data_IF_860178420920
#
_entry.id   IF_860178420920
#
_cell.length_a   1.000
_cell.length_b   1.000
_cell.length_c   1.000
_cell.angle_alpha   90.00
_cell.angle_beta   90.00
_cell.angle_gamma   90.00
#
_symmetry.space_group_name_H-M   'P 1'
#
loop_
_entity.id
_entity.type
_entity.pdbx_description
1 polymer ?
#
# COMPACT_ATOMS: atom_id res chain seq x y z
N UNK A 1 -41.36 18.47 14.26
CA UNK A 1 -41.54 17.28 13.28
C UNK A 1 -40.03 16.93 12.63
N UNK A 2 -40.15 15.56 12.72
CA UNK A 2 -38.57 15.17 13.22
C UNK A 2 -38.47 14.48 11.40
N UNK A 3 -37.39 14.82 10.94
CA UNK A 3 -36.54 13.44 10.75
C UNK A 3 -35.39 13.78 9.89
N UNK A 4 -34.10 13.14 10.77
CA UNK A 4 -32.59 13.04 10.06
C UNK A 4 -32.97 12.31 8.47
N UNK A 5 -32.04 13.10 7.65
CA UNK A 5 -31.19 12.70 6.81
C UNK A 5 -29.65 13.02 6.90
N UNK A 6 -28.65 12.21 7.90
CA UNK A 6 -27.42 12.29 8.20
C UNK A 6 -27.44 11.26 6.89
N UNK A 7 -27.15 11.83 5.41
CA UNK A 7 -26.28 10.96 3.96
C UNK A 7 -25.23 10.94 4.16
N UNK A 8 -24.38 10.80 5.63
CA UNK A 8 -23.25 10.33 5.42
C UNK A 8 -22.66 8.85 6.06
N UNK A 9 -22.16 9.05 4.53
CA UNK A 9 -21.10 7.08 4.48
C UNK A 9 -21.79 6.29 5.51
N UNK A 10 -22.32 6.10 6.14
CA UNK A 10 -22.43 4.86 6.80
C UNK A 10 -21.68 3.73 5.64
N UNK A 11 -20.18 3.17 5.52
CA UNK A 11 -20.03 2.22 4.93
C UNK A 11 -20.70 0.94 5.33
N UNK A 12 -21.05 0.41 4.75
CA UNK A 12 -21.75 -0.99 4.68
C UNK A 12 -20.78 -2.06 5.46
N UNK A 13 -20.88 -1.87 6.88
CA UNK A 13 -19.90 -2.61 8.06
C UNK A 13 -19.89 -3.68 7.58
N UNK A 14 -21.54 -4.27 7.36
CA UNK A 14 -22.10 -5.30 7.67
C UNK A 14 -21.61 -6.27 5.63
N UNK A 15 -22.02 -5.36 5.17
CA UNK A 15 -21.20 -5.78 3.73
C UNK A 15 -19.94 -6.04 3.70
N UNK A 16 -18.97 -5.01 4.49
CA UNK A 16 -17.69 -4.86 3.93
C UNK A 16 -17.02 -6.83 5.04
N UNK A 17 -17.89 -6.70 6.02
CA UNK A 17 -17.15 -7.72 7.20
C UNK A 17 -17.74 -9.28 6.75
N UNK A 18 -18.82 -8.93 5.77
CA UNK A 18 -19.07 -10.20 5.05
C UNK A 18 -17.98 -10.94 3.75
N UNK A 19 -17.42 -12.35 4.33
CA UNK A 19 -16.35 -12.64 3.24
C UNK A 19 -17.02 -12.96 1.88
N UNK A 20 -18.56 -13.11 1.79
CA UNK A 20 -19.54 -13.25 0.43
C UNK A 20 -19.72 -12.22 -0.08
N UNK A 21 -19.57 -11.23 0.38
CA UNK A 21 -20.15 -9.65 -0.32
C UNK A 21 -19.07 -9.44 -1.51
N UNK A 22 -19.83 -9.26 -2.60
CA UNK A 22 -19.40 -8.56 -3.93
C UNK A 22 -18.02 -7.29 -3.22
N UNK A 23 -18.23 -6.84 -2.38
CA UNK A 23 -17.88 -5.12 -1.86
C UNK A 23 -16.52 -5.87 -1.22
N UNK A 24 -16.75 -6.45 -0.41
CA UNK A 24 -15.20 -7.25 0.62
C UNK A 24 -14.54 -8.51 -0.32
N UNK A 25 -14.87 -9.07 -1.63
CA UNK A 25 -14.44 -9.32 -2.90
C UNK A 25 -13.73 -8.53 -3.29
N UNK A 26 -13.91 -7.13 -4.09
CA UNK A 26 -13.65 -5.80 -4.33
C UNK A 26 -12.13 -5.75 -3.79
N UNK A 27 -12.60 -5.06 -2.50
CA UNK A 27 -11.76 -4.49 -1.87
C UNK A 27 -10.44 -5.47 -1.62
N UNK A 28 -10.21 -7.16 -1.42
CA UNK A 28 -9.52 -8.01 -1.13
C UNK A 28 -8.53 -7.74 -2.60
N UNK A 29 -9.62 -7.80 -3.65
CA UNK A 29 -8.29 -8.14 -5.19
C UNK A 29 -7.61 -6.80 -4.98
N UNK A 30 -8.35 -5.36 -5.01
CA UNK A 30 -7.59 -4.28 -4.55
C UNK A 30 -6.54 -4.02 -3.29
N UNK A 31 -6.73 -4.69 -2.44
CA UNK A 31 -5.58 -5.08 -1.31
C UNK A 31 -4.59 -5.94 -1.94
N UNK A 32 -4.90 -7.27 -2.62
CA UNK A 32 -3.73 -8.25 -3.50
C UNK A 32 -3.08 -7.52 -4.48
N UNK A 33 -3.74 -6.41 -5.14
CA UNK A 33 -3.08 -5.72 -6.44
C UNK A 33 -2.09 -4.72 -5.27
N UNK A 34 -2.25 -4.06 -4.65
CA UNK A 34 -1.56 -2.80 -4.14
C UNK A 34 -0.04 -4.25 -3.29
N UNK A 35 -0.27 -5.07 -2.87
CA UNK A 35 1.12 -6.13 -2.12
C UNK A 35 1.40 -6.79 -3.28
N UNK A 36 1.31 -7.18 -4.08
CA UNK A 36 1.91 -7.15 -5.42
C UNK A 36 2.78 -5.97 -6.23
N UNK A 37 2.25 -4.84 -5.79
CA UNK A 37 3.15 -3.69 -6.30
C UNK A 37 4.43 -3.37 -5.20
N UNK A 38 4.11 -3.27 -4.18
CA UNK A 38 4.61 -3.36 -2.64
C UNK A 38 6.16 -4.52 -3.17
N UNK A 39 5.55 -5.54 -3.42
CA UNK A 39 7.00 -6.95 -3.72
C UNK A 39 7.61 -6.46 -4.64
N UNK A 40 6.86 -6.12 -5.98
CA UNK A 40 7.71 -6.05 -7.36
C UNK A 40 8.68 -5.02 -6.70
N UNK A 41 8.53 -3.65 -5.57
CA UNK A 41 9.12 -2.46 -5.78
C UNK A 41 10.23 -2.92 -4.69
N UNK A 42 9.96 -3.89 -3.90
CA UNK A 42 11.07 -4.46 -3.05
C UNK A 42 12.24 -5.17 -3.87
N UNK A 43 11.61 -5.54 -4.15
CA UNK A 43 12.64 -6.89 -5.62
C UNK A 43 13.41 -5.82 -6.56
N UNK A 44 13.01 -4.74 -7.09
CA UNK A 44 13.40 -3.94 -8.14
C UNK A 44 14.55 -3.26 -7.25
N UNK A 45 13.93 -2.83 -6.30
CA UNK A 45 15.00 -1.72 -5.58
C UNK A 45 16.21 -2.67 -5.00
N UNK A 46 16.02 -3.72 -4.18
CA UNK A 46 17.05 -4.84 -3.80
C UNK A 46 17.71 -5.33 -5.05
N UNK A 47 17.31 -5.37 -6.48
CA UNK A 47 18.17 -5.48 -7.09
C UNK A 47 19.26 -4.64 -7.60
N UNK A 48 18.69 -3.28 -8.06
CA UNK A 48 19.31 -2.15 -8.43
C UNK A 48 20.40 -2.06 -7.33
N UNK A 49 20.15 -1.99 -6.02
CA UNK A 49 20.96 -1.85 -4.98
C UNK A 49 21.91 -2.89 -4.96
N UNK A 50 22.00 -3.99 -5.72
CA UNK A 50 22.85 -4.94 -6.10
C UNK A 50 24.02 -4.62 -7.08
N UNK A 51 22.89 -4.43 -8.30
CA UNK A 51 23.77 -3.68 -9.52
C UNK A 51 24.48 -2.44 -9.44
N UNK A 52 24.01 -1.28 -8.79
CA UNK A 52 24.97 -0.40 -8.73
C UNK A 52 25.62 -0.11 -6.98
N UNK A 53 25.97 -0.72 -6.31
CA UNK A 53 26.46 -0.79 -5.57
C UNK A 53 27.18 -2.36 -5.03
N UNK A 54 27.69 -2.99 -5.58
CA UNK A 54 28.17 -4.41 -5.49
C UNK A 54 28.37 -4.42 -3.79
N UNK A 55 29.62 -3.55 -3.31
CA UNK A 55 30.30 -3.73 -1.82
C UNK A 55 29.46 -3.88 -0.54
N UNK A 56 27.88 -3.60 -1.10
CA UNK A 56 26.50 -3.99 -0.31
C UNK A 56 26.52 -5.33 -0.11
N UNK A 57 27.21 -6.46 -1.13
CA UNK A 57 27.11 -7.99 -1.03
C UNK A 57 27.91 -8.19 0.25
N UNK A 58 29.41 -7.61 0.69
CA UNK A 58 30.65 -7.33 1.91
C UNK A 58 29.54 -6.43 3.04
N UNK A 59 28.70 -5.85 2.96
CA UNK A 59 28.50 -4.92 3.90
C UNK A 59 28.25 -5.79 5.03
N UNK A 60 28.98 -5.29 6.39
CA UNK A 60 28.08 -5.86 7.74
C UNK A 60 26.29 -5.66 7.69
N UNK A 61 26.01 -7.04 8.36
CA UNK A 61 24.59 -7.59 8.67
C UNK A 61 23.73 -6.09 9.04
N UNK A 62 24.25 -5.42 9.63
CA UNK A 62 23.05 -4.43 10.51
C UNK A 62 23.03 -3.23 9.15
N UNK A 63 23.88 -3.01 8.23
CA UNK A 63 24.11 -2.19 7.19
C UNK A 63 22.95 -3.03 6.34
N UNK A 64 22.65 -4.27 6.02
CA UNK A 64 21.86 -4.89 5.05
C UNK A 64 20.39 -4.63 5.39
N UNK A 65 20.76 -5.10 7.04
CA UNK A 65 18.78 -5.27 7.68
C UNK A 65 18.53 -3.75 7.23
N UNK A 66 19.21 -2.73 8.15
CA UNK A 66 18.90 -1.07 7.97
C UNK A 66 18.63 -0.11 6.30
N UNK A 67 19.06 -0.81 5.02
CA UNK A 67 18.68 -0.81 3.93
C UNK A 67 17.57 -1.61 3.63
N UNK A 68 17.22 -2.78 4.02
CA UNK A 68 15.80 -3.88 3.57
C UNK A 68 15.40 -2.49 4.04
N UNK A 69 15.27 -2.27 5.37
CA UNK A 69 14.35 -1.73 6.27
C UNK A 69 13.83 -0.04 5.14
N UNK A 70 14.75 0.33 4.83
CA UNK A 70 14.47 1.53 3.93
C UNK A 70 14.30 1.60 2.86
N UNK A 71 13.93 0.35 1.98
CA UNK A 71 13.73 -0.47 0.81
C UNK A 71 11.99 -0.29 1.14
N UNK A 72 12.08 -1.39 2.10
CA UNK A 72 10.52 -1.93 2.23
C UNK A 72 9.43 -0.66 2.62
N UNK A 73 9.91 0.32 3.46
CA UNK A 73 9.23 1.64 4.29
C UNK A 73 9.19 2.14 3.02
N UNK A 74 10.18 2.82 1.79
CA UNK A 74 9.40 3.45 0.53
C UNK A 74 8.73 2.86 -0.49
N UNK A 75 8.88 1.44 -0.42
CA UNK A 75 8.22 0.63 -1.93
C UNK A 75 6.69 0.61 -1.34
N UNK A 76 6.53 0.22 0.17
CA UNK A 76 5.11 0.88 0.90
C UNK A 76 4.66 1.95 0.28
N UNK A 77 5.05 3.07 0.88
CA UNK A 77 4.87 4.58 0.47
C UNK A 77 4.82 4.61 -0.76
N UNK A 78 5.51 4.44 -1.80
CA UNK A 78 5.16 4.38 -3.19
C UNK A 78 3.95 3.95 -3.43
N UNK A 79 3.93 2.57 -3.17
CA UNK A 79 2.48 1.83 -3.58
C UNK A 79 1.33 2.34 -3.25
N UNK A 80 1.40 2.91 -2.11
CA UNK A 80 -0.23 3.86 -1.89
C UNK A 80 -0.13 5.16 -2.42
N UNK A 81 1.17 5.61 -2.72
CA UNK A 81 1.19 6.53 -3.48
C UNK A 81 0.27 6.82 -4.93
N UNK A 82 1.29 5.49 -5.67
CA UNK A 82 0.45 5.28 -7.25
C UNK A 82 -1.22 4.62 -6.67
N UNK A 83 -0.97 4.14 -5.55
CA UNK A 83 -2.67 3.28 -5.66
C UNK A 83 -3.53 4.56 -5.50
N UNK A 84 -3.19 5.51 -4.72
CA UNK A 84 -3.69 7.09 -4.72
C UNK A 84 -3.87 7.98 -5.58
N UNK A 85 -3.00 7.69 -6.63
CA UNK A 85 -2.98 8.72 -8.05
C UNK A 85 -3.95 7.42 -9.20
N UNK A 86 -3.91 6.68 -9.03
CA UNK A 86 -5.03 5.51 -9.92
C UNK A 86 -6.13 5.78 -9.39
N UNK A 87 -6.33 5.55 -8.34
CA UNK A 87 -7.88 5.75 -7.66
C UNK A 87 -8.80 7.23 -7.74
N UNK A 88 -8.08 8.01 -8.45
CA UNK A 88 -8.18 9.43 -8.42
C UNK A 88 -8.61 9.93 -6.85
N UNK A 89 -8.04 9.59 -5.87
CA UNK A 89 -8.29 10.28 -4.39
C UNK A 89 -6.87 11.38 -3.85
N UNK A 90 -7.09 11.82 -4.57
CA UNK A 90 -6.38 13.25 -3.94
C UNK A 90 -6.43 13.24 -3.04
N UNK A 91 -5.31 13.58 -2.06
CA UNK A 91 -5.22 14.21 -1.12
C UNK A 91 -6.26 14.93 -0.57
N UNK A 92 -7.50 14.73 -0.07
CA UNK A 92 -8.23 15.70 0.80
C UNK A 92 -7.83 16.00 2.13
N UNK A 93 -6.59 15.42 2.51
CA UNK A 93 -5.99 16.33 4.03
C UNK A 93 -5.28 17.52 3.63
N UNK A 94 -6.18 18.38 3.54
CA UNK A 94 -5.67 20.00 4.04
C UNK A 94 -7.00 20.49 4.25
N UNK A 95 -7.63 20.33 5.71
CA UNK A 95 -7.92 21.45 6.32
C UNK A 95 -8.13 21.24 7.95
#
# INVERSE_FOLDING_TARGET
>A
MFIQQQNYLYMDWDELMDPLSPMNESIMQEQIKIVNLQDGLIEAAKKLAAETYPSLNQARPQLKKALDNVIIKHSIKMSVDISNVITGREHDDEL
#
